data_IF_654175109951
#
_entry.id   IF_654175109951
#
_cell.length_a   1.000
_cell.length_b   1.000
_cell.length_c   1.000
_cell.angle_alpha   90.00
_cell.angle_beta   90.00
_cell.angle_gamma   90.00
#
_symmetry.space_group_name_H-M   'P 1'
#
loop_
_entity.id
_entity.type
_entity.pdbx_description
1 polymer ?
#
# COMPACT_ATOMS: atom_id res chain seq x y z
N UNK A 1 32.91 31.03 23.55
CA UNK A 1 31.93 31.79 24.37
C UNK A 1 30.63 30.97 24.17
N UNK A 2 30.38 30.15 25.56
CA UNK A 2 29.43 29.35 25.94
C UNK A 2 28.10 29.92 26.29
N UNK A 3 26.91 29.78 25.44
CA UNK A 3 26.06 30.26 25.86
C UNK A 3 24.86 28.92 26.06
N UNK A 4 24.43 29.73 27.02
CA UNK A 4 23.20 28.80 28.48
C UNK A 4 22.47 29.13 27.94
N UNK A 5 21.10 28.54 27.61
CA UNK A 5 19.82 28.47 27.39
C UNK A 5 19.00 27.87 28.71
N UNK A 6 18.35 28.99 29.35
CA UNK A 6 18.06 28.67 30.47
C UNK A 6 16.07 28.67 30.16
N UNK A 7 15.93 27.17 30.55
CA UNK A 7 14.10 26.86 29.97
C UNK A 7 13.58 27.28 31.38
N UNK A 8 12.71 27.90 31.64
CA UNK A 8 11.82 28.35 32.89
C UNK A 8 10.22 27.47 32.56
N UNK A 9 9.75 26.66 33.41
CA UNK A 9 8.50 25.82 33.17
C UNK A 9 7.59 26.00 34.27
N UNK A 10 6.45 26.41 33.68
CA UNK A 10 5.27 26.96 34.33
C UNK A 10 4.61 25.54 34.65
N UNK A 11 4.02 25.75 36.39
CA UNK A 11 3.34 24.82 36.91
C UNK A 11 1.92 24.42 35.71
N UNK A 12 1.51 23.31 35.79
CA UNK A 12 0.02 23.55 35.74
C UNK A 12 -1.06 23.79 36.62
N UNK A 13 -2.48 24.24 36.52
CA UNK A 13 -3.05 24.72 37.32
C UNK A 13 -4.56 23.72 37.59
N UNK A 14 -4.46 22.72 38.56
CA UNK A 14 -5.47 21.90 38.29
C UNK A 14 -6.66 22.58 38.84
N UNK A 15 -7.89 22.16 38.03
CA UNK A 15 -8.78 22.64 37.92
C UNK A 15 -9.55 21.67 39.56
N UNK A 16 -10.73 22.72 40.43
CA UNK A 16 -11.57 21.73 41.24
C UNK A 16 -12.61 21.08 40.68
N UNK A 17 -13.37 20.23 41.44
CA UNK A 17 -13.72 18.99 41.36
C UNK A 17 -15.94 20.10 41.58
N UNK A 18 -16.41 19.74 40.45
CA UNK A 18 -17.88 20.19 40.54
C UNK A 18 -18.66 18.86 40.70
N UNK A 19 -19.02 19.10 42.02
CA UNK A 19 -20.69 17.87 41.93
C UNK A 19 -21.34 18.33 41.43
N UNK A 20 -22.06 17.41 40.70
CA UNK A 20 -23.31 17.42 39.56
C UNK A 20 -24.43 16.50 40.15
N UNK A 21 -25.60 16.84 40.50
CA UNK A 21 -26.64 16.56 40.69
C UNK A 21 -27.45 16.45 39.70
N UNK A 22 -28.10 14.96 39.89
CA UNK A 22 -28.73 15.07 38.53
C UNK A 22 -30.21 14.39 38.87
N UNK A 23 -30.66 15.59 37.95
CA UNK A 23 -32.04 15.84 38.51
C UNK A 23 -32.81 15.09 36.85
N UNK A 24 -33.61 14.04 36.61
CA UNK A 24 -34.08 12.87 35.68
C UNK A 24 -35.37 14.11 35.38
N UNK A 25 -34.85 14.40 33.61
CA UNK A 25 -36.02 15.07 33.08
C UNK A 25 -36.15 14.64 31.66
N UNK A 26 -37.38 14.53 30.93
CA UNK A 26 -37.76 13.72 29.92
C UNK A 26 -37.38 13.08 28.95
N UNK A 27 -37.26 12.03 28.16
CA UNK A 27 -36.61 12.04 27.08
C UNK A 27 -37.60 12.50 25.63
N UNK A 28 -36.94 13.58 24.82
CA UNK A 28 -37.60 14.23 23.75
C UNK A 28 -36.68 13.36 22.61
N UNK A 29 -36.99 12.44 21.90
CA UNK A 29 -36.18 12.27 20.67
C UNK A 29 -35.98 12.86 19.50
N UNK A 30 -35.08 13.39 19.50
CA UNK A 30 -34.51 14.93 18.34
C UNK A 30 -35.01 13.37 16.75
N UNK A 31 -35.91 14.10 15.84
CA UNK A 31 -36.40 13.63 14.56
C UNK A 31 -34.60 13.53 13.80
N UNK A 32 -34.79 12.39 12.81
CA UNK A 32 -33.62 12.50 11.76
C UNK A 32 -34.06 13.82 11.04
N UNK A 33 -32.70 13.92 10.52
CA UNK A 33 -32.40 15.45 9.69
C UNK A 33 -31.25 16.63 9.36
N UNK A 34 -30.41 15.88 9.36
CA UNK A 34 -29.17 16.85 8.38
C UNK A 34 -27.88 15.92 8.27
N UNK A 35 -27.37 16.44 7.12
CA UNK A 35 -26.11 15.20 6.05
C UNK A 35 -25.04 16.45 6.34
N UNK A 36 -24.17 15.65 7.37
CA UNK A 36 -23.22 15.91 7.05
C UNK A 36 -22.41 15.73 9.30
N UNK A 37 -22.45 14.30 8.76
CA UNK A 37 -21.04 14.02 9.53
C UNK A 37 -20.28 14.54 9.20
N UNK A 38 -19.06 15.49 10.11
CA UNK A 38 -17.78 15.62 9.94
C UNK A 38 -16.64 14.66 10.01
N UNK A 39 -15.85 14.18 8.84
CA UNK A 39 -15.66 13.31 8.67
C UNK A 39 -14.50 12.98 9.55
N UNK A 40 -14.10 14.42 10.17
CA UNK A 40 -13.51 14.13 11.18
C UNK A 40 -13.64 13.58 12.64
N UNK A 41 -15.14 13.66 12.70
CA UNK A 41 -15.72 13.16 13.89
C UNK A 41 -16.10 11.36 13.96
N UNK A 42 -15.54 10.81 12.73
CA UNK A 42 -15.44 9.52 12.64
C UNK A 42 -14.37 8.64 12.98
N UNK A 43 -13.58 9.50 13.01
CA UNK A 43 -12.13 8.77 12.97
C UNK A 43 -11.52 8.99 14.42
N UNK A 44 -10.93 7.99 15.21
CA UNK A 44 -9.79 8.10 16.46
C UNK A 44 -8.44 8.83 15.68
N UNK A 45 -8.19 10.36 15.49
CA UNK A 45 -7.06 10.49 15.37
C UNK A 45 -6.25 10.48 16.67
N UNK A 46 -4.78 10.04 16.19
CA UNK A 46 -3.75 10.00 17.38
C UNK A 46 -2.48 10.32 16.99
N UNK A 47 -1.80 11.07 17.55
CA UNK A 47 -0.68 11.64 16.87
C UNK A 47 0.86 11.22 17.26
N UNK A 48 0.47 9.46 17.85
CA UNK A 48 1.17 8.35 17.83
C UNK A 48 1.32 8.32 16.60
N UNK A 49 3.25 8.25 16.53
CA UNK A 49 4.06 7.69 15.26
C UNK A 49 3.16 6.18 14.84
N UNK A 50 3.62 6.14 13.23
CA UNK A 50 3.10 5.15 12.63
C UNK A 50 3.28 3.47 13.60
N UNK A 51 2.64 2.73 13.82
CA UNK A 51 2.57 1.55 14.33
C UNK A 51 3.60 0.46 14.28
N UNK A 52 3.56 0.31 12.76
CA UNK A 52 4.32 -0.45 11.96
C UNK A 52 6.30 0.10 12.46
N UNK A 53 6.24 0.96 12.06
CA UNK A 53 7.41 1.29 12.78
C UNK A 53 8.40 1.20 13.85
N UNK A 54 7.29 1.71 15.01
CA UNK A 54 7.39 0.62 16.25
C UNK A 54 7.58 -0.25 16.46
N UNK A 55 7.11 -1.04 15.88
CA UNK A 55 7.09 -2.31 15.85
C UNK A 55 8.17 -3.30 15.53
N UNK A 56 8.38 -2.80 13.81
CA UNK A 56 9.48 -3.50 13.37
C UNK A 56 10.70 -2.87 14.22
N UNK A 57 11.13 -1.81 15.00
CA UNK A 57 12.32 -2.06 15.61
C UNK A 57 11.89 -3.09 16.82
N UNK A 58 10.72 -3.07 17.69
CA UNK A 58 11.12 -4.36 18.80
C UNK A 58 11.09 -5.72 17.83
N UNK A 59 11.03 -5.84 16.74
CA UNK A 59 11.31 -7.27 16.05
C UNK A 59 12.44 -7.26 15.93
N UNK A 60 12.97 -6.60 15.33
CA UNK A 60 14.65 -6.68 14.89
C UNK A 60 15.44 -6.66 16.20
N UNK A 61 15.05 -5.99 17.31
CA UNK A 61 15.70 -5.68 18.47
C UNK A 61 15.70 -7.54 19.14
N UNK A 62 14.49 -8.25 18.83
CA UNK A 62 13.89 -9.50 19.86
C UNK A 62 14.63 -10.65 18.75
N UNK A 63 14.46 -10.65 17.67
CA UNK A 63 14.98 -11.53 16.44
C UNK A 63 16.36 -10.50 15.31
N UNK A 64 17.42 -10.74 15.86
CA UNK A 64 17.94 -9.83 14.49
C UNK A 64 18.06 -10.98 13.47
N UNK A 65 17.70 -12.35 13.41
CA UNK A 65 17.85 -13.21 12.18
C UNK A 65 17.35 -13.02 11.15
N UNK A 66 15.68 -11.92 11.12
CA UNK A 66 14.63 -11.97 10.29
C UNK A 66 15.40 -10.66 9.67
N UNK A 67 16.34 -9.80 9.95
CA UNK A 67 17.43 -8.83 9.19
C UNK A 67 17.64 -9.70 7.86
N UNK A 68 18.14 -10.75 7.81
CA UNK A 68 18.90 -11.80 6.87
C UNK A 68 17.89 -11.86 5.77
N UNK A 69 16.78 -12.22 6.46
CA UNK A 69 15.29 -12.10 5.33
C UNK A 69 14.88 -11.19 4.17
N UNK A 70 15.51 -9.94 5.18
CA UNK A 70 15.80 -8.48 4.16
C UNK A 70 16.47 -8.45 3.06
N UNK A 71 16.10 -8.85 1.61
CA UNK A 71 16.47 -8.78 0.78
C UNK A 71 16.20 -8.95 -0.73
N UNK A 72 16.26 -8.83 -2.10
CA UNK A 72 15.76 -9.12 -2.81
C UNK A 72 15.86 -10.71 -3.16
N UNK A 73 14.47 -11.21 -3.90
CA UNK A 73 14.11 -12.47 -3.87
C UNK A 73 14.72 -13.11 -5.23
N UNK A 74 15.66 -13.37 -5.45
CA UNK A 74 15.96 -13.99 -6.29
C UNK A 74 14.86 -14.70 -7.73
N UNK A 75 14.44 -15.60 -7.15
CA UNK A 75 13.19 -16.51 -8.20
C UNK A 75 12.70 -15.44 -8.88
N UNK A 76 11.98 -14.55 -8.00
CA UNK A 76 10.92 -13.40 -8.73
C UNK A 76 11.44 -13.09 -10.44
N UNK A 77 12.51 -12.79 -10.49
CA UNK A 77 13.21 -12.85 -12.24
C UNK A 77 12.59 -13.89 -12.94
N UNK A 78 12.74 -15.12 -12.41
CA UNK A 78 12.69 -16.30 -13.30
C UNK A 78 11.85 -16.70 -13.50
N UNK A 79 10.62 -16.46 -12.42
CA UNK A 79 8.73 -16.25 -12.50
C UNK A 79 8.27 -15.41 -13.13
N UNK A 80 8.71 -14.31 -13.60
CA UNK A 80 8.78 -13.16 -14.71
C UNK A 80 8.94 -13.91 -15.85
N UNK A 81 9.86 -14.01 -16.24
CA UNK A 81 10.48 -14.53 -17.55
C UNK A 81 9.42 -15.29 -18.01
N UNK A 82 9.51 -16.60 -17.14
CA UNK A 82 8.59 -17.66 -17.43
C UNK A 82 7.03 -17.25 -17.50
N UNK A 83 6.19 -16.61 -17.15
CA UNK A 83 5.10 -15.65 -17.48
C UNK A 83 5.15 -15.13 -18.68
N UNK A 84 6.27 -14.34 -18.81
CA UNK A 84 5.65 -13.32 -19.93
C UNK A 84 6.12 -14.47 -21.38
N UNK A 85 7.11 -15.70 -21.31
CA UNK A 85 7.39 -16.19 -22.46
C UNK A 85 5.81 -17.15 -22.38
N UNK A 86 5.62 -17.84 -21.69
CA UNK A 86 4.30 -18.48 -21.64
C UNK A 86 2.98 -17.76 -22.16
N UNK A 87 2.87 -16.15 -22.18
CA UNK A 87 1.97 -15.14 -22.95
C UNK A 87 2.72 -14.87 -24.17
N UNK A 88 3.63 -14.88 -24.67
CA UNK A 88 3.31 -14.67 -25.94
C UNK A 88 4.05 -15.79 -26.63
N UNK A 89 4.01 -17.15 -26.05
CA UNK A 89 3.68 -18.65 -26.61
C UNK A 89 2.49 -18.71 -26.78
N UNK A 90 1.23 -17.98 -26.05
CA UNK A 90 0.01 -18.48 -26.08
C UNK A 90 -0.70 -17.63 -26.97
N UNK A 91 0.15 -16.51 -27.29
CA UNK A 91 -0.04 -15.39 -28.61
C UNK A 91 0.28 -15.88 -30.21
N UNK A 92 1.78 -16.58 -29.92
CA UNK A 92 2.08 -16.66 -31.11
C UNK A 92 1.23 -18.60 -31.79
N UNK A 93 1.06 -19.32 -30.64
CA UNK A 93 0.29 -20.48 -31.34
C UNK A 93 -1.26 -20.05 -31.72
N UNK A 94 -1.78 -19.14 -31.05
CA UNK A 94 -3.21 -18.80 -31.43
C UNK A 94 -3.14 -17.60 -32.46
N UNK A 95 -2.05 -17.48 -33.24
CA UNK A 95 -1.73 -16.13 -34.44
C UNK A 95 -2.51 -16.40 -35.55
N UNK A 96 -3.00 -17.68 -35.96
CA UNK A 96 -3.51 -18.36 -37.06
C UNK A 96 -5.13 -18.61 -36.80
N UNK A 97 -5.85 -18.27 -35.49
CA UNK A 97 -6.94 -18.50 -34.95
C UNK A 97 -7.93 -16.99 -35.34
N UNK A 98 -9.29 -17.29 -35.55
CA UNK A 98 -9.92 -15.71 -35.11
C UNK A 98 -9.80 -15.01 -34.21
N UNK A 99 -9.82 -14.04 -33.96
CA UNK A 99 -9.52 -12.98 -32.60
C UNK A 99 -10.86 -13.74 -31.41
N UNK A 100 -12.23 -13.54 -32.09
CA UNK A 100 -13.43 -13.92 -31.58
C UNK A 100 -13.51 -15.56 -31.70
N UNK A 101 -12.96 -16.19 -30.99
CA UNK A 101 -13.22 -18.04 -30.94
C UNK A 101 -13.15 -18.69 -30.03
N UNK A 102 -14.01 -19.68 -29.65
CA UNK A 102 -13.75 -20.48 -28.32
C UNK A 102 -12.39 -20.31 -27.53
N UNK A 103 -10.96 -21.07 -28.99
CA UNK A 103 -9.91 -21.32 -28.00
C UNK A 103 -9.37 -20.26 -27.38
N UNK A 104 -9.44 -18.94 -28.61
CA UNK A 104 -8.87 -17.68 -27.92
C UNK A 104 -9.56 -17.18 -26.76
N UNK A 105 -10.64 -16.73 -26.32
CA UNK A 105 -11.33 -16.41 -25.26
C UNK A 105 -10.72 -17.58 -23.90
N UNK A 106 -11.11 -19.19 -24.13
CA UNK A 106 -11.04 -20.19 -22.83
C UNK A 106 -9.23 -19.93 -22.57
N UNK A 107 -8.32 -19.72 -23.59
CA UNK A 107 -7.12 -19.34 -23.21
C UNK A 107 -6.46 -18.03 -23.17
N UNK A 108 -7.30 -16.90 -23.33
CA UNK A 108 -7.31 -15.52 -22.74
C UNK A 108 -7.58 -15.43 -20.92
N UNK A 109 -8.82 -16.64 -21.18
CA UNK A 109 -9.57 -16.30 -19.57
C UNK A 109 -8.89 -17.45 -18.38
N UNK A 110 -8.24 -18.59 -18.90
CA UNK A 110 -7.49 -19.37 -17.99
C UNK A 110 -6.17 -18.86 -17.93
N UNK A 111 -5.56 -18.62 -19.38
CA UNK A 111 -3.82 -18.19 -19.31
C UNK A 111 -3.87 -17.06 -18.87
N UNK A 112 -4.68 -16.46 -19.58
CA UNK A 112 -3.79 -14.65 -19.72
C UNK A 112 -4.84 -13.96 -18.44
N UNK A 113 -5.62 -14.18 -17.73
CA UNK A 113 -6.01 -13.74 -16.24
C UNK A 113 -5.22 -14.14 -15.28
N UNK A 114 -4.72 -15.36 -15.13
CA UNK A 114 -3.74 -15.99 -13.92
C UNK A 114 -2.78 -15.14 -14.08
N UNK A 115 -2.29 -16.00 -15.27
CA UNK A 115 -0.99 -14.81 -15.84
C UNK A 115 -1.11 -13.29 -15.76
N UNK A 116 -1.84 -12.60 -15.61
CA UNK A 116 -1.59 -11.24 -15.79
C UNK A 116 -1.89 -10.89 -14.39
N UNK A 117 -2.50 -11.49 -13.67
CA UNK A 117 -2.88 -11.36 -12.13
C UNK A 117 -1.18 -11.67 -11.33
N UNK A 118 -0.79 -12.82 -11.81
CA UNK A 118 0.56 -12.91 -11.30
C UNK A 118 1.63 -11.79 -11.90
N UNK A 119 1.45 -11.30 -12.88
CA UNK A 119 2.28 -10.04 -13.27
C UNK A 119 2.03 -9.06 -12.47
N UNK A 120 0.97 -8.43 -12.04
CA UNK A 120 0.45 -7.30 -11.23
C UNK A 120 1.16 -7.86 -9.57
N UNK A 121 0.97 -8.70 -9.18
CA UNK A 121 1.71 -9.12 -7.66
C UNK A 121 3.34 -9.04 -7.91
N UNK A 122 4.34 -9.91 -9.20
CA UNK A 122 5.20 -9.28 -9.82
C UNK A 122 5.45 -7.57 -9.58
N UNK A 123 5.22 -6.76 -9.94
CA UNK A 123 5.21 -5.50 -10.77
C UNK A 123 4.91 -4.79 -9.06
N UNK A 124 4.11 -5.19 -8.54
CA UNK A 124 4.21 -4.79 -7.44
C UNK A 124 5.58 -5.30 -6.15
N UNK A 125 6.25 -6.51 -6.06
CA UNK A 125 7.32 -6.82 -5.72
C UNK A 125 8.29 -6.05 -6.23
N UNK A 126 8.35 -5.52 -7.74
CA UNK A 126 9.65 -4.94 -8.27
C UNK A 126 9.59 -3.68 -8.07
N UNK A 127 8.31 -3.35 -7.81
CA UNK A 127 8.22 -1.44 -7.49
C UNK A 127 9.01 -1.42 -6.22
N UNK A 128 8.99 -2.15 -4.96
CA UNK A 128 9.77 -2.23 -3.32
C UNK A 128 10.86 -2.70 -3.96
N UNK A 129 11.37 -3.57 -5.28
CA UNK A 129 12.99 -3.54 -5.38
C UNK A 129 13.38 -4.88 -5.12
N UNK A 130 12.67 -5.94 -5.11
CA UNK A 130 12.61 -7.22 -4.47
C UNK A 130 13.10 -8.25 -5.38
N UNK A 131 13.09 -7.25 -6.67
CA UNK A 131 13.94 -8.23 -7.79
C UNK A 131 15.59 -8.16 -7.56
N UNK A 132 15.99 -6.97 -7.54
CA UNK A 132 17.25 -6.83 -8.05
C UNK A 132 17.65 -5.82 -6.57
N UNK A 133 18.86 -5.51 -6.59
CA UNK A 133 19.41 -4.97 -5.82
C UNK A 133 19.72 -3.56 -6.28
N UNK A 134 19.70 -3.55 -7.89
CA UNK A 134 19.80 -1.89 -8.19
C UNK A 134 18.21 -1.43 -8.56
N UNK A 135 18.02 -0.44 -8.44
CA UNK A 135 16.57 0.69 -8.52
C UNK A 135 16.67 0.45 -10.22
N UNK A 136 17.19 0.98 -10.97
CA UNK A 136 17.37 1.15 -12.20
C UNK A 136 17.08 -0.44 -12.93
N UNK A 137 17.33 -1.12 -12.37
CA UNK A 137 17.59 -3.06 -13.26
C UNK A 137 16.19 -3.33 -13.18
N UNK A 138 15.62 -3.02 -11.58
CA UNK A 138 14.22 -2.97 -11.41
C UNK A 138 12.83 -2.05 -12.14
N UNK A 139 13.29 -1.40 -12.60
CA UNK A 139 12.57 -0.47 -13.09
C UNK A 139 12.81 -0.91 -15.13
N UNK A 140 13.63 -0.94 -15.34
CA UNK A 140 13.65 -1.85 -17.01
C UNK A 140 13.00 -3.08 -17.00
N UNK A 141 12.87 -4.15 -15.57
CA UNK A 141 12.47 -5.22 -15.34
C UNK A 141 11.16 -5.10 -15.35
N UNK A 142 10.35 -3.62 -14.54
CA UNK A 142 9.11 -3.91 -14.40
C UNK A 142 8.16 -3.78 -15.56
N UNK A 143 9.21 -2.82 -17.12
CA UNK A 143 8.08 -2.25 -18.18
C UNK A 143 8.40 -3.57 -18.69
N UNK A 144 9.80 -4.28 -18.90
CA UNK A 144 9.84 -6.00 -19.18
C UNK A 144 8.40 -6.71 -18.85
N UNK A 145 8.21 -6.73 -17.48
CA UNK A 145 6.47 -7.49 -16.96
C UNK A 145 5.40 -7.01 -17.59
N UNK A 146 5.47 -5.51 -18.00
CA UNK A 146 4.25 -4.75 -18.07
C UNK A 146 4.26 -5.54 -19.78
N UNK A 147 4.89 -5.77 -20.11
CA UNK A 147 5.04 -5.98 -22.00
C UNK A 147 3.38 -6.79 -22.41
N UNK A 148 3.03 -7.93 -21.44
CA UNK A 148 1.67 -8.66 -21.95
C UNK A 148 0.42 -8.18 -21.99
N UNK A 149 0.60 -6.98 -20.93
CA UNK A 149 -0.59 -6.05 -20.18
C UNK A 149 -1.11 -5.12 -20.72
N UNK A 150 -0.72 -4.52 -21.78
CA UNK A 150 -0.68 -3.82 -23.28
C UNK A 150 -0.94 -2.35 -22.75
N UNK A 151 -1.13 -1.92 -20.94
CA UNK A 151 -1.00 -1.03 -20.68
C UNK A 151 -0.21 -0.35 -19.62
N UNK A 152 0.60 0.79 -19.96
CA UNK A 152 1.52 1.52 -18.74
C UNK A 152 1.60 1.16 -17.71
N UNK A 153 0.83 -0.07 -17.04
CA UNK A 153 0.64 -0.30 -15.45
C UNK A 153 1.67 0.15 -14.46
N UNK A 154 3.24 -0.53 -14.79
CA UNK A 154 4.17 -0.50 -13.79
C UNK A 154 4.92 1.16 -13.90
N UNK A 155 4.37 2.20 -14.80
CA UNK A 155 5.29 3.15 -14.08
C UNK A 155 3.82 4.21 -13.70
N UNK A 156 3.04 3.91 -13.85
CA UNK A 156 1.90 5.18 -12.87
C UNK A 156 2.00 4.17 -11.36
N UNK A 157 1.82 2.49 -11.18
CA UNK A 157 1.86 1.92 -10.16
C UNK A 157 3.03 2.60 -8.84
N UNK A 158 4.04 1.99 -9.45
CA UNK A 158 5.36 2.16 -8.92
C UNK A 158 5.41 3.46 -7.42
N UNK A 159 5.34 5.41 -8.13
CA UNK A 159 5.10 6.31 -7.57
C UNK A 159 3.91 6.10 -6.66
N UNK A 160 3.11 6.16 -6.74
CA UNK A 160 2.07 5.78 -6.05
C UNK A 160 1.81 4.84 -4.82
N UNK A 161 2.26 3.67 -4.97
CA UNK A 161 2.24 2.49 -4.14
C UNK A 161 2.96 2.25 -3.72
N UNK A 162 4.19 3.58 -3.75
CA UNK A 162 5.26 3.97 -2.57
C UNK A 162 4.68 4.93 -1.66
N UNK A 163 4.09 5.68 -2.27
CA UNK A 163 3.10 6.71 -1.01
C UNK A 163 2.38 6.18 -0.73
N UNK A 164 1.43 5.39 -0.86
CA UNK A 164 0.63 4.46 -0.19
C UNK A 164 1.36 4.03 1.31
N UNK A 165 2.42 3.14 0.67
CA UNK A 165 2.86 2.64 1.93
C UNK A 165 3.62 3.02 2.47
N UNK A 166 3.94 4.74 2.45
CA UNK A 166 5.20 5.73 3.12
C UNK A 166 4.08 6.32 4.14
N UNK A 167 2.87 6.80 3.70
CA UNK A 167 2.01 7.38 4.26
C UNK A 167 0.44 6.85 4.62
N UNK A 168 0.70 5.57 5.03
CA UNK A 168 -0.28 4.94 5.27
C UNK A 168 -1.25 5.57 6.92
N UNK A 169 -2.62 6.18 6.84
CA UNK A 169 -3.45 7.05 7.69
C UNK A 169 -2.91 8.28 7.71
N UNK A 170 -2.64 8.59 6.41
CA UNK A 170 -2.28 10.34 6.71
C UNK A 170 -3.49 10.82 5.54
N UNK A 171 -3.99 11.68 6.09
CA UNK A 171 -5.51 12.29 5.60
C UNK A 171 -5.10 12.89 4.43
N UNK A 172 -5.56 13.07 2.80
CA UNK A 172 -5.62 13.91 1.70
C UNK A 172 -4.17 13.18 1.06
N UNK A 173 -2.91 12.20 1.88
CA UNK A 173 -2.07 11.55 1.15
C UNK A 173 -2.27 10.22 1.06
N UNK A 174 -2.86 9.74 1.39
CA UNK A 174 -3.29 8.05 0.77
C UNK A 174 -4.05 8.68 -0.66
N UNK A 175 -4.94 9.94 -0.56
CA UNK A 175 -6.05 9.71 -1.93
C UNK A 175 -5.59 9.89 -2.91
N UNK A 176 -4.54 9.72 -3.52
CA UNK A 176 -4.48 9.59 -4.77
C UNK A 176 -4.81 8.57 -5.54
N UNK A 177 -5.78 8.30 -5.27
CA UNK A 177 -6.07 7.03 -6.64
C UNK A 177 -7.64 6.83 -7.08
N UNK A 178 -8.59 8.77 -7.09
CA UNK A 178 -9.32 9.24 -7.61
C UNK A 178 -9.34 9.61 -9.42
#
# INVERSE_FOLDING_TARGET
MRSSVSTTTVPPKMPAPKTVTVQAGEQQAPSTLNAQEDDHNRFFWTYTEEPHRTRRMAIIKAHPEVTKLCGPEPLTKYVVLFVVSLQVLCAYLLRDKPFISWPTFLTAYIIGATANQNLFLAIHEISHNLAFKSAQANRLFAIFANLPIGIPYSASFRPYHLTHHKSLGVDGLEKAQK
#
